data_IF_538679323987
#
_entry.id   IF_538679323987
#
_cell.length_a   1.000
_cell.length_b   1.000
_cell.length_c   1.000
_cell.angle_alpha   90.00
_cell.angle_beta   90.00
_cell.angle_gamma   90.00
#
_symmetry.space_group_name_H-M   'P 1'
#
loop_
_entity.id
_entity.type
_entity.pdbx_description
1 polymer ?
#
# COMPACT_ATOMS: atom_id res chain seq x y z
N UNK A 1 -1.26 -18.04 2.60
CA UNK A 1 -0.55 -16.73 2.11
C UNK A 1 -1.50 -16.10 1.18
N UNK A 2 -1.68 -14.65 1.84
CA UNK A 2 -2.83 -13.88 0.53
C UNK A 2 -2.07 -13.65 -0.28
N UNK A 3 -2.60 -13.81 -1.47
CA UNK A 3 -2.22 -13.40 -3.37
C UNK A 3 -2.46 -11.75 -3.06
N UNK A 4 -1.91 -11.24 -4.30
CA UNK A 4 -2.00 -9.60 -4.33
C UNK A 4 -3.08 -8.98 -4.47
N UNK A 5 -4.16 -9.77 -4.95
CA UNK A 5 -5.56 -9.28 -5.12
C UNK A 5 -6.39 -9.52 -3.74
N UNK A 6 -5.75 -10.23 -3.22
CA UNK A 6 -6.35 -10.46 -1.67
C UNK A 6 -5.76 -9.65 -0.49
N UNK A 7 -4.25 -9.16 -0.99
CA UNK A 7 -3.53 -8.11 -0.52
C UNK A 7 -4.43 -6.79 -0.55
N UNK A 8 -4.59 -6.44 -1.99
CA UNK A 8 -5.66 -5.04 -2.16
C UNK A 8 -6.63 -4.81 -1.84
N UNK A 9 -7.60 -5.98 -1.60
CA UNK A 9 -8.90 -5.76 -1.08
C UNK A 9 -8.80 -5.57 0.57
N UNK A 10 -7.69 -6.34 0.90
CA UNK A 10 -7.37 -5.90 2.46
C UNK A 10 -6.92 -4.93 2.66
N UNK A 11 -6.14 -4.20 2.23
CA UNK A 11 -5.79 -2.68 2.14
C UNK A 11 -6.89 -2.37 2.17
N UNK A 12 -7.27 -2.16 1.08
CA UNK A 12 -8.92 -1.01 0.55
C UNK A 12 -10.38 -1.66 1.91
N UNK A 13 -10.18 -2.33 2.56
CA UNK A 13 -10.67 -2.77 3.58
C UNK A 13 -10.45 -1.96 4.71
N UNK A 14 -8.77 -1.83 5.29
CA UNK A 14 -8.38 -1.27 6.39
C UNK A 14 -7.89 -0.39 6.63
N UNK A 15 -7.35 0.54 5.53
CA UNK A 15 -6.55 1.73 5.20
C UNK A 15 -7.07 2.45 4.02
N UNK A 16 -7.77 3.38 5.09
CA UNK A 16 -8.37 4.75 4.29
C UNK A 16 -7.51 5.90 3.85
N UNK A 17 -5.87 5.94 4.30
CA UNK A 17 -4.93 7.11 4.35
C UNK A 17 -3.53 6.30 3.41
N UNK A 18 -2.47 7.18 2.56
CA UNK A 18 -1.53 6.31 2.69
C UNK A 18 -0.36 5.87 3.63
N UNK A 19 -0.40 4.45 3.68
CA UNK A 19 0.13 3.62 4.90
C UNK A 19 2.05 3.12 4.49
N UNK A 20 2.81 3.60 5.62
CA UNK A 20 3.97 2.60 5.48
C UNK A 20 4.07 1.11 5.23
N UNK A 21 4.78 0.29 4.71
CA UNK A 21 4.70 -1.21 4.83
C UNK A 21 4.42 -1.40 6.73
N UNK A 22 5.10 -0.70 7.05
CA UNK A 22 4.86 -1.29 8.84
C UNK A 22 3.37 -0.99 9.55
N UNK A 23 2.82 -0.06 8.87
CA UNK A 23 1.16 0.51 9.33
C UNK A 23 0.38 -0.74 8.73
N UNK A 24 0.66 -0.84 7.49
CA UNK A 24 0.48 -2.34 6.98
C UNK A 24 0.24 -3.78 7.66
N UNK A 25 1.44 -3.76 7.67
CA UNK A 25 1.71 -4.81 8.45
C UNK A 25 0.99 -4.87 10.14
N UNK A 26 1.08 -4.05 10.73
CA UNK A 26 0.00 -3.75 11.74
C UNK A 26 -1.57 -3.85 11.26
N UNK A 27 -1.81 -3.33 10.83
CA UNK A 27 -3.00 -3.05 10.12
C UNK A 27 -3.93 -4.77 9.82
N UNK A 28 -3.02 -5.19 9.12
CA UNK A 28 -3.02 -6.71 8.29
C UNK A 28 -2.82 -7.71 9.64
N UNK A 29 -2.54 -7.53 10.78
CA UNK A 29 -2.27 -7.93 11.60
C UNK A 29 -0.94 -9.62 11.15
N UNK A 30 -0.08 -9.01 9.99
CA UNK A 30 0.86 -9.95 10.02
C UNK A 30 2.29 -9.65 10.73
N UNK A 31 2.90 -11.29 10.30
CA UNK A 31 4.22 -10.73 11.94
C UNK A 31 5.28 -10.44 10.97
N UNK A 32 6.03 -9.98 11.75
CA UNK A 32 7.34 -8.91 11.13
C UNK A 32 8.34 -9.61 10.19
N UNK A 33 8.30 -11.43 10.62
CA UNK A 33 8.91 -11.96 9.23
C UNK A 33 8.52 -11.64 7.98
N UNK A 34 7.14 -11.58 7.70
CA UNK A 34 6.42 -11.08 6.21
C UNK A 34 7.22 -9.89 5.71
N UNK A 35 7.92 -8.60 6.40
CA UNK A 35 8.11 -7.97 6.25
C UNK A 35 8.63 -7.43 4.64
N UNK A 36 9.04 -8.54 4.10
CA UNK A 36 10.30 -8.13 3.00
C UNK A 36 9.04 -8.88 1.96
N UNK A 37 8.09 -10.00 2.17
CA UNK A 37 7.58 -10.34 1.47
C UNK A 37 5.81 -9.43 0.98
N UNK A 38 6.02 -8.91 1.46
CA UNK A 38 5.11 -7.68 1.93
C UNK A 38 5.46 -7.13 1.02
N UNK A 39 6.07 -5.90 1.43
CA UNK A 39 7.41 -4.95 0.71
C UNK A 39 7.37 -5.34 -1.37
N UNK A 40 7.66 -6.70 -1.42
CA UNK A 40 8.03 -7.29 -2.69
C UNK A 40 6.12 -6.94 -3.46
N UNK A 41 4.96 -7.63 -2.78
CA UNK A 41 3.65 -7.78 -3.38
C UNK A 41 3.52 -6.28 -3.13
N UNK A 42 3.49 -5.08 -2.14
CA UNK A 42 2.97 -3.87 -2.49
C UNK A 42 3.82 -3.20 -4.10
N UNK A 43 5.07 -3.90 -4.28
CA UNK A 43 5.90 -2.83 -5.70
C UNK A 43 5.41 -3.61 -6.25
N UNK A 44 4.90 -4.75 -6.75
CA UNK A 44 3.88 -5.65 -7.60
C UNK A 44 2.63 -4.49 -8.20
N UNK A 45 1.96 -4.35 -6.68
CA UNK A 45 0.60 -3.58 -6.88
C UNK A 45 1.11 -2.23 -7.60
N UNK A 46 1.71 -1.73 -6.81
CA UNK A 46 2.54 -0.31 -7.42
C UNK A 46 3.04 -0.37 -9.32
N UNK A 47 3.34 -1.37 -9.77
CA UNK A 47 4.04 -1.43 -10.63
C UNK A 47 2.81 -1.54 -12.13
N UNK A 48 1.88 -2.38 -10.87
CA UNK A 48 0.17 -2.78 -12.12
C UNK A 48 -0.47 -1.44 -12.29
N UNK A 49 -0.13 -0.28 -11.34
CA UNK A 49 -1.35 0.92 -11.08
C UNK A 49 -2.16 0.33 -9.75
N UNK A 50 -2.77 -0.52 -9.43
CA UNK A 50 -3.13 -0.85 -8.34
C UNK A 50 -3.38 0.11 -7.17
N UNK A 51 -2.17 -0.01 -6.89
CA UNK A 51 -1.46 0.69 -5.92
C UNK A 51 -0.55 2.05 -6.24
N UNK A 52 -0.23 3.36 -5.53
CA UNK A 52 0.42 4.41 -5.80
C UNK A 52 1.70 4.16 -4.52
N UNK A 53 2.48 4.89 -4.70
CA UNK A 53 3.74 4.85 -3.87
C UNK A 53 4.06 5.91 -3.55
N UNK A 54 3.89 7.02 -2.56
CA UNK A 54 3.96 8.81 -2.48
C UNK A 54 5.23 8.98 -1.71
N UNK A 55 5.74 9.95 -1.35
CA UNK A 55 6.85 10.45 -0.41
C UNK A 55 6.62 9.55 0.75
N UNK A 56 7.70 9.49 1.95
CA UNK A 56 8.21 8.71 3.16
C UNK A 56 7.61 7.39 2.71
N UNK A 57 7.84 6.33 1.70
CA UNK A 57 7.47 5.03 1.11
C UNK A 57 6.48 4.39 2.20
N UNK A 58 4.96 5.53 2.09
CA UNK A 58 3.43 5.25 1.92
C UNK A 58 2.84 5.03 0.68
N UNK A 59 2.22 3.75 0.90
CA UNK A 59 1.37 3.08 -0.50
C UNK A 59 -0.17 3.10 0.05
N UNK A 60 -0.78 3.93 -1.47
CA UNK A 60 -2.51 3.53 -1.24
C UNK A 60 -2.76 3.44 -2.28
N UNK A 61 -4.31 3.45 -2.28
CA UNK A 61 -5.20 3.16 -3.19
C UNK A 61 -5.55 4.69 -3.86
N UNK A 62 -4.98 4.54 -5.41
CA UNK A 62 -4.67 5.61 -6.07
C UNK A 62 -6.53 6.72 -5.85
N UNK A 63 -7.94 5.87 -6.12
CA UNK A 63 -9.17 6.49 -6.33
C UNK A 63 -9.46 7.05 -4.80
N UNK A 64 -8.59 6.73 -3.85
CA UNK A 64 -9.08 7.18 -2.22
C UNK A 64 -8.34 8.70 -2.23
N UNK A 65 -7.15 8.65 -2.81
CA UNK A 65 -5.83 9.70 -2.54
C UNK A 65 -6.06 11.29 -3.09
N UNK A 66 -7.57 11.70 -3.03
CA UNK A 66 -7.45 12.77 -4.14
C UNK A 66 -6.44 13.73 -4.28
N UNK A 67 -5.48 13.13 -5.02
CA UNK A 67 -4.64 13.55 -5.19
C UNK A 67 -4.11 14.80 -5.89
N UNK A 68 -3.85 15.76 -5.40
CA UNK A 68 -3.79 17.35 -5.92
C UNK A 68 -2.35 17.42 -5.81
N UNK A 69 -1.92 17.03 -7.49
CA UNK A 69 -0.51 17.07 -7.71
C UNK A 69 -0.19 18.48 -7.80
N UNK A 70 0.57 19.43 -6.88
CA UNK A 70 0.94 20.58 -6.89
C UNK A 70 1.68 20.55 -7.71
N UNK A 71 2.02 21.85 -8.89
CA UNK A 71 3.68 21.76 -8.93
C UNK A 71 4.13 22.82 -8.19
N UNK A 72 5.44 22.10 -7.51
CA UNK A 72 6.39 23.32 -7.50
C UNK A 72 7.36 24.00 -8.45
N UNK A 73 6.97 25.51 -8.58
CA UNK A 73 7.23 26.55 -9.46
C UNK A 73 8.53 26.60 -8.65
#
# INVERSE_FOLDING_TARGET
MLTPNELLAAIEAKISHPATVQEILKSLKLPGSQRATLRRRLAKLVERGDLIKIRGQRYGVPERMHLLTGRVH
#
